data_IF_813654615128
#
_entry.id   IF_813654615128
#
_cell.length_a   1.000
_cell.length_b   1.000
_cell.length_c   1.000
_cell.angle_alpha   90.00
_cell.angle_beta   90.00
_cell.angle_gamma   90.00
#
_symmetry.space_group_name_H-M   'P 1'
#
loop_
_entity.id
_entity.type
_entity.pdbx_description
1 polymer ?
#
# COMPACT_ATOMS: atom_id res chain seq x y z
N UNK A 1 2.49 -9.89 6.56
CA UNK A 1 1.74 -8.42 5.88
C UNK A 1 1.73 -8.13 4.80
N UNK A 2 0.70 -7.41 3.84
CA UNK A 2 1.13 -7.33 2.76
C UNK A 2 2.06 -6.42 2.29
N UNK A 3 3.25 -6.51 1.37
CA UNK A 3 4.15 -6.00 0.86
C UNK A 3 3.80 -4.68 0.99
N UNK A 4 5.03 -3.97 0.67
CA UNK A 4 4.99 -2.06 0.57
C UNK A 4 4.63 -2.18 -0.76
N UNK A 5 4.87 -2.76 -2.08
CA UNK A 5 4.88 -2.17 -3.35
C UNK A 5 2.84 -2.57 -3.49
N UNK A 6 2.59 -3.96 -2.94
CA UNK A 6 0.98 -4.20 -3.40
C UNK A 6 0.35 -2.91 -2.56
N UNK A 7 0.94 -2.84 -1.28
CA UNK A 7 -0.01 -0.99 -0.57
C UNK A 7 -0.37 -0.05 -1.64
N UNK A 8 1.09 0.29 -1.92
CA UNK A 8 1.17 1.31 -2.83
C UNK A 8 0.13 1.15 -4.05
N UNK A 9 0.33 0.08 -4.84
CA UNK A 9 -0.49 0.15 -6.21
C UNK A 9 -2.18 -0.16 -5.68
N UNK A 10 -2.36 -0.16 -4.50
CA UNK A 10 -3.69 -0.21 -3.88
C UNK A 10 -4.46 0.93 -3.57
N UNK A 11 -3.53 1.86 -2.74
CA UNK A 11 -3.53 3.11 -2.52
C UNK A 11 -4.08 4.27 -3.93
N UNK A 12 -2.93 3.79 -4.91
CA UNK A 12 -3.20 4.66 -6.29
C UNK A 12 -4.42 3.77 -7.17
N UNK A 13 -4.99 2.95 -6.31
CA UNK A 13 -6.43 2.45 -6.72
C UNK A 13 -7.34 3.36 -6.53
N UNK A 14 -7.40 3.74 -5.03
CA UNK A 14 -8.32 4.28 -4.59
C UNK A 14 -8.40 5.27 -4.67
N UNK A 15 -7.40 6.11 -5.40
CA UNK A 15 -7.08 7.47 -5.79
C UNK A 15 -7.44 7.66 -7.07
N UNK A 16 -7.79 6.57 -7.64
CA UNK A 16 -8.03 6.61 -9.31
C UNK A 16 -9.86 6.50 -9.11
N UNK A 17 -10.12 5.92 -8.26
CA UNK A 17 -11.92 5.76 -7.86
C UNK A 17 -12.08 7.01 -7.33
N UNK A 18 -11.47 7.56 -6.48
CA UNK A 18 -12.04 9.15 -5.92
C UNK A 18 -12.03 10.40 -6.86
N UNK A 19 -11.23 10.39 -7.57
CA UNK A 19 -10.98 10.65 -9.40
C UNK A 19 -12.54 10.79 -10.23
N UNK A 20 -13.09 9.20 -10.26
CA UNK A 20 -13.79 8.71 -11.13
C UNK A 20 -14.90 8.97 -10.42
N UNK A 21 -15.47 9.17 -9.62
CA UNK A 21 -16.62 9.47 -8.25
C UNK A 21 -17.24 10.67 -8.83
N UNK A 22 -18.19 10.99 -8.95
CA UNK A 22 -19.08 12.73 -8.82
C UNK A 22 -19.87 12.68 -7.18
N UNK A 23 -19.78 11.45 -6.65
CA UNK A 23 -20.03 11.67 -5.07
C UNK A 23 -19.31 12.39 -4.04
N UNK A 24 -19.57 13.49 -3.84
CA UNK A 24 -18.09 13.98 -2.81
C UNK A 24 -17.92 13.22 -1.02
N UNK A 25 -18.91 11.96 -1.14
CA UNK A 25 -18.84 11.18 0.27
C UNK A 25 -18.19 10.14 -0.07
N UNK A 26 -18.62 9.48 -1.14
CA UNK A 26 -17.67 8.95 -1.72
C UNK A 26 -16.41 8.70 -1.75
N UNK A 27 -15.95 10.14 -2.09
CA UNK A 27 -14.39 10.17 -3.12
C UNK A 27 -14.32 10.70 -1.54
N UNK A 28 -14.37 11.34 -0.50
CA UNK A 28 -13.65 11.40 0.68
C UNK A 28 -13.33 10.01 1.45
N UNK A 29 -14.10 9.16 1.10
CA UNK A 29 -14.14 7.69 1.60
C UNK A 29 -12.93 7.08 1.23
N UNK A 30 -12.82 7.05 0.04
CA UNK A 30 -11.40 6.79 -1.09
C UNK A 30 -10.50 7.27 -0.48
N UNK A 31 -10.49 8.97 -0.38
CA UNK A 31 -9.11 9.26 -0.05
C UNK A 31 -8.44 8.91 0.96
N UNK A 32 -9.57 8.85 2.63
CA UNK A 32 -8.93 8.52 3.53
C UNK A 32 -8.61 6.73 3.44
N UNK A 33 -8.74 5.78 2.77
CA UNK A 33 -8.65 4.34 2.72
C UNK A 33 -6.84 4.58 1.97
N UNK A 34 -6.85 5.59 0.65
CA UNK A 34 -5.65 5.70 0.21
C UNK A 34 -4.73 5.89 1.07
N UNK A 35 -4.82 6.94 2.22
CA UNK A 35 -3.88 7.58 2.76
C UNK A 35 -3.63 6.46 4.22
N UNK A 36 -4.63 5.79 4.49
CA UNK A 36 -3.97 4.43 5.80
C UNK A 36 -3.40 3.28 5.01
N UNK A 37 -3.75 3.41 3.47
CA UNK A 37 -2.79 2.56 2.81
C UNK A 37 -1.16 3.04 2.42
N UNK A 38 -1.10 4.29 2.26
CA UNK A 38 0.05 5.15 2.37
C UNK A 38 0.96 4.92 3.27
N UNK A 39 0.24 5.22 3.91
CA UNK A 39 0.91 5.07 6.23
C UNK A 39 1.29 3.70 6.48
N UNK A 40 0.63 2.66 6.16
CA UNK A 40 0.67 1.18 6.38
C UNK A 40 2.48 0.84 5.17
N UNK A 41 1.95 1.25 4.24
CA UNK A 41 3.26 0.84 3.36
C UNK A 41 4.92 1.24 3.59
N UNK A 42 4.82 2.65 4.78
CA UNK A 42 5.87 2.94 5.01
C UNK A 42 6.45 2.18 6.15
N UNK A 43 5.30 1.84 6.81
CA UNK A 43 5.88 0.63 8.06
C UNK A 43 5.82 -0.36 7.47
N UNK A 44 5.66 -1.33 6.55
CA UNK A 44 5.69 -2.60 5.43
C UNK A 44 7.04 -2.94 5.31
N UNK A 45 7.18 -3.92 5.81
CA UNK A 45 9.25 -4.69 5.28
C UNK A 45 8.95 -4.60 4.00
N UNK A 46 10.12 -4.56 3.66
CA UNK A 46 10.21 -4.70 2.12
C UNK A 46 10.30 -6.15 1.98
N UNK A 47 9.39 -6.67 1.41
CA UNK A 47 9.07 -7.82 0.85
C UNK A 47 10.04 -8.39 -0.42
N UNK A 48 10.45 -7.76 -0.84
CA UNK A 48 11.37 -8.00 -2.22
C UNK A 48 12.16 -9.39 -2.04
N UNK A 49 12.71 -10.02 -2.90
CA UNK A 49 13.50 -11.32 -2.36
C UNK A 49 15.14 -11.24 -2.01
N UNK A 50 15.13 -11.34 -0.84
CA UNK A 50 16.64 -11.39 -0.38
C UNK A 50 18.08 -11.48 -1.20
N UNK A 51 18.64 -10.95 -1.39
CA UNK A 51 20.21 -11.60 -1.83
C UNK A 51 20.06 -13.20 -1.49
N UNK A 52 20.71 -13.80 -2.34
CA UNK A 52 21.13 -15.25 -2.19
C UNK A 52 22.45 -15.40 -0.77
N UNK A 53 23.39 -14.70 -1.02
CA UNK A 53 24.24 -14.13 -0.49
C UNK A 53 24.27 -14.01 1.08
N UNK A 54 23.01 -13.35 1.64
CA UNK A 54 22.77 -13.35 3.07
C UNK A 54 22.28 -14.68 3.74
N UNK A 55 23.35 -15.25 4.38
CA UNK A 55 23.21 -16.50 5.27
C UNK A 55 21.99 -15.92 6.39
N UNK A 56 20.77 -16.69 6.43
CA UNK A 56 19.36 -16.78 7.35
C UNK A 56 20.23 -16.93 8.56
N UNK A 57 19.56 -16.13 9.34
CA UNK A 57 19.79 -16.21 11.39
C UNK A 57 19.34 -17.93 11.13
N UNK A 58 19.70 -18.95 12.11
CA UNK A 58 19.48 -19.93 12.77
C UNK A 58 18.79 -19.84 13.69
N UNK A 59 17.34 -20.51 13.53
CA UNK A 59 16.25 -20.11 14.60
C UNK A 59 17.04 -21.10 15.69
#
# INVERSE_FOLDING_TARGET
>A
MPGKKYLTEQAATFLKFAMATTDPDVAAGFLDKAADLSARSEKAPDASPRPPDVEQPKG
#
